data_IF_607085801876
#
_entry.id   IF_607085801876
#
_cell.length_a   1.000
_cell.length_b   1.000
_cell.length_c   1.000
_cell.angle_alpha   90.00
_cell.angle_beta   90.00
_cell.angle_gamma   90.00
#
_symmetry.space_group_name_H-M   'P 1'
#
loop_
_entity.id
_entity.type
_entity.pdbx_description
1 polymer ?
#
# COMPACT_ATOMS: atom_id res chain seq x y z
N UNK A 1 -18.19 3.09 7.70
CA UNK A 1 -17.77 2.97 9.07
C UNK A 1 -16.02 3.21 8.36
N UNK A 2 -16.02 3.44 7.12
CA UNK A 2 -14.75 3.91 6.60
C UNK A 2 -14.34 4.89 5.54
N UNK A 3 -15.42 6.08 5.92
CA UNK A 3 -15.99 7.28 5.60
C UNK A 3 -14.45 8.35 6.23
N UNK A 4 -14.34 8.21 7.75
CA UNK A 4 -13.01 8.51 8.54
C UNK A 4 -11.87 8.34 8.12
N UNK A 5 -11.62 7.02 7.46
CA UNK A 5 -10.14 6.55 6.54
C UNK A 5 -9.98 7.97 5.71
N UNK A 6 -8.36 8.30 6.10
CA UNK A 6 -7.63 9.37 5.67
C UNK A 6 -7.67 8.94 4.20
N UNK A 7 -8.90 9.76 3.50
CA UNK A 7 -8.46 9.23 1.90
C UNK A 7 -6.61 9.92 1.14
N UNK A 8 -5.95 9.59 1.17
CA UNK A 8 -4.96 9.29 0.74
C UNK A 8 -4.68 9.36 -0.67
N UNK A 9 -3.62 10.21 -1.11
CA UNK A 9 -3.76 10.04 -2.48
C UNK A 9 -2.77 8.34 -3.11
N UNK A 10 -3.36 7.90 -4.18
CA UNK A 10 -2.78 6.45 -4.27
C UNK A 10 -1.41 6.49 -4.39
N UNK A 11 -0.42 7.97 -5.05
CA UNK A 11 0.76 7.68 -5.22
C UNK A 11 1.48 7.39 -4.19
N UNK A 12 1.17 8.70 -2.85
CA UNK A 12 1.80 8.57 -1.30
C UNK A 12 1.11 7.44 -0.43
N UNK A 13 0.38 6.80 -0.70
CA UNK A 13 0.39 5.58 0.03
C UNK A 13 0.84 4.84 -0.66
N UNK A 14 1.55 4.39 -1.69
CA UNK A 14 2.50 3.26 -2.36
C UNK A 14 4.01 3.88 -1.70
N UNK A 15 4.67 5.13 -1.87
CA UNK A 15 5.76 5.56 -1.41
C UNK A 15 5.51 5.42 0.18
N UNK A 16 4.35 6.30 0.99
CA UNK A 16 4.55 5.30 2.62
C UNK A 16 5.57 3.61 2.54
N UNK A 17 4.57 2.79 1.38
CA UNK A 17 4.54 1.53 2.09
C UNK A 17 6.09 1.32 1.75
N UNK A 18 6.23 1.56 0.66
CA UNK A 18 8.19 1.41 -0.06
C UNK A 18 8.79 2.03 1.16
N UNK A 19 8.33 2.91 1.77
CA UNK A 19 9.39 3.68 3.16
C UNK A 19 9.26 2.61 4.18
N UNK A 20 7.84 1.64 4.22
CA UNK A 20 7.86 0.47 5.40
C UNK A 20 8.81 -0.71 5.04
N UNK A 21 8.61 -0.44 4.13
CA UNK A 21 9.63 -2.34 3.57
C UNK A 21 10.92 -1.64 3.71
N UNK A 22 11.38 -0.60 3.36
CA UNK A 22 12.59 0.18 3.42
C UNK A 22 13.48 -0.21 4.64
N UNK A 23 12.80 0.43 5.82
CA UNK A 23 12.69 0.78 7.05
C UNK A 23 13.01 -0.47 7.88
N UNK A 24 12.24 -1.61 7.24
CA UNK A 24 12.22 -2.80 8.25
C UNK A 24 11.35 -2.62 9.21
N UNK A 25 10.16 -1.65 9.14
CA UNK A 25 9.12 -1.93 9.90
C UNK A 25 7.93 -3.04 9.60
N UNK A 26 7.74 -3.50 8.27
CA UNK A 26 7.14 -4.59 7.66
C UNK A 26 7.61 -5.76 8.75
N UNK A 27 8.74 -6.21 8.93
CA UNK A 27 9.42 -7.34 8.91
C UNK A 27 9.18 -7.27 10.90
N UNK A 28 9.15 -6.23 11.50
CA UNK A 28 8.82 -5.59 12.50
C UNK A 28 7.02 -6.09 13.24
N UNK A 29 6.47 -5.68 11.90
CA UNK A 29 4.74 -6.27 11.88
C UNK A 29 4.45 -7.48 11.92
N UNK A 30 5.28 -8.01 11.02
CA UNK A 30 5.02 -9.66 10.69
C UNK A 30 5.11 -10.44 12.08
N UNK A 31 6.41 -9.78 12.80
CA UNK A 31 7.01 -10.61 14.14
C UNK A 31 5.80 -10.03 15.07
N UNK A 32 5.13 -8.93 15.24
CA UNK A 32 4.17 -8.71 16.23
C UNK A 32 2.68 -9.47 16.16
N UNK A 33 2.27 -8.85 15.16
CA UNK A 33 0.60 -9.47 14.35
C UNK A 33 0.66 -9.28 12.98
N UNK A 34 1.18 -11.09 12.54
CA UNK A 34 1.25 -11.78 11.50
C UNK A 34 -0.02 -11.66 10.34
N UNK A 35 -1.13 -11.49 10.94
CA UNK A 35 -2.46 -11.46 10.77
C UNK A 35 -3.00 -9.71 10.04
N UNK A 36 -2.15 -8.87 10.93
CA UNK A 36 -2.34 -7.40 10.44
C UNK A 36 -1.17 -7.19 9.24
N UNK A 37 -0.20 -7.68 9.45
CA UNK A 37 0.52 -7.64 8.13
C UNK A 37 0.50 -8.35 6.78
N UNK A 38 -0.70 -9.22 6.65
CA UNK A 38 -0.98 -10.19 5.95
C UNK A 38 -2.13 -9.36 5.31
N UNK A 39 -2.91 -8.86 5.96
CA UNK A 39 -4.22 -7.74 5.41
C UNK A 39 -3.52 -6.62 4.84
N UNK A 40 -2.64 -5.74 5.21
CA UNK A 40 -1.86 -5.06 4.97
C UNK A 40 -1.13 -5.01 3.66
N UNK A 41 -0.64 -6.11 3.61
CA UNK A 41 0.27 -6.80 2.37
C UNK A 41 -1.16 -6.91 1.51
N UNK A 42 -1.88 -7.55 1.28
CA UNK A 42 -3.02 -7.84 0.61
C UNK A 42 -3.37 -6.47 0.03
N UNK A 43 -4.15 -5.76 0.76
CA UNK A 43 -4.68 -4.23 0.31
C UNK A 43 -3.35 -3.62 -0.28
N UNK A 44 -2.08 -3.45 -0.29
CA UNK A 44 -1.17 -2.59 -0.51
C UNK A 44 -0.72 -3.52 -2.17
N UNK A 45 -0.88 -4.09 -2.54
CA UNK A 45 -0.56 -5.49 -3.54
C UNK A 45 -1.58 -5.07 -4.30
N UNK A 46 -3.07 -5.31 -4.00
CA UNK A 46 -4.22 -4.38 -4.81
C UNK A 46 -4.34 -2.93 -5.20
N UNK A 47 -4.00 -1.88 -4.36
CA UNK A 47 -3.18 -0.61 -4.82
C UNK A 47 -2.38 -0.58 -5.50
N UNK A 48 -1.50 -0.97 -5.87
CA UNK A 48 -0.12 -1.04 -6.27
C UNK A 48 -0.36 -1.90 -7.88
N UNK A 49 -1.52 -2.90 -8.12
CA UNK A 49 -2.40 -3.07 -9.49
C UNK A 49 -2.77 -2.05 -9.68
N UNK A 50 -3.98 -1.62 -8.81
CA UNK A 50 -4.79 0.09 -9.18
C UNK A 50 -3.67 0.99 -10.32
N UNK A 51 -2.49 0.95 -9.22
CA UNK A 51 -1.63 2.19 -9.78
C UNK A 51 -1.04 1.99 -11.08
N UNK A 52 -0.55 0.95 -11.41
CA UNK A 52 0.19 0.47 -12.35
C UNK A 52 -1.16 0.21 -13.82
N UNK A 53 -2.27 -0.10 -13.54
CA UNK A 53 -4.15 0.34 -13.91
C UNK A 53 -3.66 1.59 -14.78
N UNK A 54 -3.92 2.60 -13.83
CA UNK A 54 -3.91 3.91 -13.97
C UNK A 54 -2.21 4.67 -14.84
N UNK A 55 -1.60 3.95 -14.60
CA UNK A 55 0.20 4.79 -15.35
C UNK A 55 -0.33 3.87 -17.13
N UNK A 56 -0.56 2.88 -16.77
CA UNK A 56 -0.54 2.08 -18.45
C UNK A 56 -1.41 2.99 -19.31
N UNK A 57 -3.09 3.48 -18.75
CA UNK A 57 -4.06 4.38 -19.05
C UNK A 57 -3.53 5.68 -19.44
N UNK A 58 -2.53 6.02 -18.81
CA UNK A 58 -2.27 7.84 -18.46
C UNK A 58 -1.13 7.92 -19.39
N UNK A 59 0.01 6.69 -19.48
CA UNK A 59 1.32 6.75 -20.64
C UNK A 59 0.85 6.16 -22.03
N UNK A 60 0.02 5.91 -21.95
CA UNK A 60 -0.94 5.43 -23.64
C UNK A 60 -1.29 6.68 -24.25
N UNK A 61 -1.72 7.76 -23.73
CA UNK A 61 -2.15 9.19 -24.09
C UNK A 61 -1.39 10.30 -24.54
#
# INVERSE_FOLDING_TARGET
TLDTAWVVNIKTSIELYTIWEASGVLDQLETIDPNLFDVVTDIMDEKRDEYQEWLDEHEAA
#
